data_IF_942904568045
#
_entry.id   IF_942904568045
#
_cell.length_a   1.000
_cell.length_b   1.000
_cell.length_c   1.000
_cell.angle_alpha   90.00
_cell.angle_beta   90.00
_cell.angle_gamma   90.00
#
_symmetry.space_group_name_H-M   'P 1'
#
loop_
_entity.id
_entity.type
_entity.pdbx_description
1 polymer ?
#
# COMPACT_ATOMS: atom_id res chain seq x y z
N UNK A 1 6.71 -5.54 -34.59
CA UNK A 1 5.64 -5.26 -33.07
C UNK A 1 6.31 -4.98 -32.44
N UNK A 2 6.45 -4.20 -31.40
CA UNK A 2 7.36 -3.31 -30.49
C UNK A 2 7.04 -4.67 -29.32
N UNK A 3 8.23 -5.11 -28.64
CA UNK A 3 8.61 -6.28 -27.66
C UNK A 3 7.54 -5.71 -26.48
N UNK A 4 6.52 -6.59 -25.98
CA UNK A 4 6.35 -6.68 -25.04
C UNK A 4 6.79 -7.99 -23.95
N UNK A 5 6.98 -6.66 -22.46
CA UNK A 5 7.46 -7.86 -21.58
C UNK A 5 6.51 -8.28 -20.50
N UNK A 6 5.57 -6.74 -20.57
CA UNK A 6 4.51 -7.25 -19.34
C UNK A 6 3.37 -8.16 -20.02
N UNK A 7 3.08 -9.45 -19.67
CA UNK A 7 1.65 -10.42 -19.62
C UNK A 7 0.50 -9.46 -19.37
N UNK A 8 -0.17 -9.46 -20.33
CA UNK A 8 -1.94 -9.04 -19.93
C UNK A 8 -2.63 -9.50 -19.12
N UNK A 9 -2.11 -9.29 -18.05
CA UNK A 9 -2.66 -10.20 -16.70
C UNK A 9 -3.00 -9.48 -15.61
N UNK A 10 -4.27 -9.29 -15.12
CA UNK A 10 -4.18 -7.87 -14.09
C UNK A 10 -4.35 -9.11 -12.47
N UNK A 11 -3.55 -8.97 -11.68
CA UNK A 11 -3.77 -9.46 -10.25
C UNK A 11 -3.79 -8.99 -9.19
N UNK A 12 -4.70 -9.33 -8.31
CA UNK A 12 -5.19 -8.78 -6.90
C UNK A 12 -5.58 -10.07 -6.01
N UNK A 13 -5.18 -9.13 -4.61
CA UNK A 13 -5.32 -10.29 -3.47
C UNK A 13 -6.76 -10.03 -2.93
N UNK A 14 -7.49 -10.76 -2.58
CA UNK A 14 -8.54 -11.11 -1.83
C UNK A 14 -8.57 -12.19 -0.51
N UNK A 15 -8.10 -12.01 0.42
CA UNK A 15 -7.78 -12.36 1.86
C UNK A 15 -9.79 -11.99 2.82
N UNK A 16 -9.58 -13.11 3.00
CA UNK A 16 -11.25 -12.31 4.07
C UNK A 16 -11.49 -14.12 5.41
N UNK A 17 -11.39 -13.22 6.26
CA UNK A 17 -11.72 -14.80 7.52
C UNK A 17 -12.89 -15.76 6.73
N UNK A 18 -13.83 -15.27 6.16
CA UNK A 18 -14.84 -16.06 5.87
C UNK A 18 -14.55 -16.29 4.39
N UNK A 19 -14.45 -18.01 3.65
CA UNK A 19 -14.28 -17.88 2.82
C UNK A 19 -15.57 -17.33 1.55
N UNK A 20 -15.50 -16.95 0.57
CA UNK A 20 -16.37 -16.75 -0.34
C UNK A 20 -17.21 -15.20 -0.23
N UNK A 21 -16.59 -14.75 0.63
CA UNK A 21 -16.91 -13.30 1.79
C UNK A 21 -17.54 -12.25 0.51
N UNK A 22 -17.84 -11.78 -0.32
CA UNK A 22 -18.74 -10.75 -1.31
C UNK A 22 -17.52 -9.53 -1.16
N UNK A 23 -17.27 -9.00 -1.79
CA UNK A 23 -16.63 -7.82 -2.07
C UNK A 23 -17.26 -6.54 -1.78
N UNK A 24 -17.03 -5.48 -1.21
CA UNK A 24 -17.72 -4.41 -0.65
C UNK A 24 -17.89 -3.37 -2.19
N UNK A 25 -18.36 -2.79 -1.89
CA UNK A 25 -19.20 -2.18 -3.76
C UNK A 25 -18.10 -1.35 -4.25
N UNK A 26 -17.25 -0.80 -3.14
CA UNK A 26 -16.04 0.21 -3.93
C UNK A 26 -14.90 -0.85 -4.22
N UNK A 27 -14.55 -2.07 -4.19
CA UNK A 27 -14.14 -3.05 -4.90
C UNK A 27 -14.56 -3.71 -6.21
N UNK A 28 -16.17 -4.16 -6.13
CA UNK A 28 -16.79 -3.85 -7.61
C UNK A 28 -16.81 -2.97 -8.29
N UNK A 29 -17.04 -1.63 -7.89
CA UNK A 29 -16.26 -0.57 -9.04
C UNK A 29 -15.17 -0.33 -9.57
N UNK A 30 -13.91 -0.88 -8.47
CA UNK A 30 -13.01 -1.37 -9.09
C UNK A 30 -12.78 -2.12 -10.39
N UNK A 31 -13.18 -3.29 -9.98
CA UNK A 31 -12.95 -4.42 -11.18
C UNK A 31 -14.14 -4.03 -12.11
N UNK A 32 -14.90 -3.88 -12.05
CA UNK A 32 -15.59 -3.26 -12.85
C UNK A 32 -15.17 -2.10 -13.82
N UNK A 33 -14.10 -1.26 -13.35
CA UNK A 33 -13.20 -0.20 -14.13
C UNK A 33 -12.58 -1.27 -14.53
N UNK A 34 -11.60 -1.76 -14.67
CA UNK A 34 -10.43 -2.79 -14.80
C UNK A 34 -11.39 -3.65 -16.03
N UNK A 35 -12.27 -4.58 -15.92
CA UNK A 35 -13.29 -5.10 -16.78
C UNK A 35 -13.61 -4.27 -18.26
N UNK A 36 -13.61 -2.84 -17.94
CA UNK A 36 -14.13 -2.14 -18.84
C UNK A 36 -13.17 -1.29 -19.26
N UNK A 37 -11.76 -1.37 -19.15
CA UNK A 37 -10.74 0.32 -19.56
C UNK A 37 -9.37 -1.51 -20.20
N UNK A 38 -9.57 -2.45 -19.60
CA UNK A 38 -8.94 -3.33 -20.02
C UNK A 38 -9.39 -4.83 -20.30
N UNK A 39 -9.95 -4.83 -21.76
CA UNK A 39 -11.16 -6.11 -22.10
C UNK A 39 -10.67 -7.18 -22.43
N UNK A 40 -9.46 -6.96 -22.72
CA UNK A 40 -8.46 -8.18 -23.38
C UNK A 40 -7.66 -8.86 -22.27
N UNK A 41 -7.59 -8.03 -21.04
CA UNK A 41 -6.84 -8.64 -19.83
C UNK A 41 -7.21 -9.54 -19.00
N UNK A 42 -6.53 -10.62 -18.47
CA UNK A 42 -6.85 -11.74 -17.84
C UNK A 42 -6.97 -11.60 -16.19
N UNK A 43 -8.21 -11.47 -16.10
CA UNK A 43 -8.21 -10.84 -14.09
C UNK A 43 -8.22 -12.49 -13.95
N UNK A 44 -7.11 -12.24 -12.95
CA UNK A 44 -7.03 -13.36 -11.69
C UNK A 44 -6.92 -12.50 -10.06
N UNK A 45 -7.54 -13.38 -9.38
CA UNK A 45 -7.69 -13.01 -7.80
C UNK A 45 -7.25 -14.30 -7.50
N UNK A 46 -6.28 -13.81 -5.91
CA UNK A 46 -5.55 -14.50 -5.22
C UNK A 46 -6.02 -14.93 -3.92
N UNK A 47 -6.63 -15.16 -3.41
CA UNK A 47 -7.15 -15.86 -2.19
C UNK A 47 -6.25 -17.11 -1.46
N UNK A 48 -6.75 -17.31 0.22
CA UNK A 48 -6.70 -18.14 0.90
C UNK A 48 -6.05 -19.93 0.32
N UNK A 49 -7.27 -19.63 -1.06
CA UNK A 49 -7.18 -21.29 -1.76
C UNK A 49 -6.09 -21.65 -2.59
N UNK A 50 -5.68 -20.52 -3.21
CA UNK A 50 -4.53 -20.57 -4.51
C UNK A 50 -3.47 -19.71 -4.03
N UNK A 51 -2.96 -19.18 -2.73
CA UNK A 51 -1.66 -18.09 -2.67
C UNK A 51 -1.13 -19.73 -1.84
N UNK A 52 0.57 -19.33 -1.92
CA UNK A 52 1.47 -20.67 -0.98
C UNK A 52 1.79 -19.51 -0.12
N UNK A 53 0.56 -19.77 1.05
CA UNK A 53 0.98 -19.46 2.02
C UNK A 53 2.14 -19.82 3.31
N UNK A 54 2.42 -20.53 2.67
CA UNK A 54 3.56 -21.54 3.58
C UNK A 54 4.97 -21.09 2.57
N UNK A 55 5.09 -19.92 1.64
CA UNK A 55 6.37 -19.77 1.40
C UNK A 55 7.12 -19.78 2.37
N UNK A 56 7.08 -18.70 3.07
CA UNK A 56 8.49 -18.34 4.08
C UNK A 56 7.84 -17.89 5.42
N UNK A 57 8.31 -17.65 6.46
CA UNK A 57 7.79 -17.72 7.52
C UNK A 57 6.91 -15.71 7.86
N UNK A 58 7.71 -15.34 7.18
CA UNK A 58 6.78 -14.17 6.78
C UNK A 58 5.33 -14.34 6.46
N UNK A 59 4.83 -14.98 5.53
CA UNK A 59 3.73 -14.58 4.77
C UNK A 59 2.90 -15.66 5.70
N UNK A 60 3.18 -16.80 6.40
CA UNK A 60 2.70 -17.84 7.39
C UNK A 60 2.27 -16.90 8.60
N UNK A 61 3.02 -16.28 8.91
CA UNK A 61 3.05 -15.65 10.50
C UNK A 61 1.94 -14.69 10.31
N UNK A 62 2.05 -13.96 8.98
CA UNK A 62 1.13 -12.61 8.75
C UNK A 62 -0.26 -13.24 8.88
N UNK A 63 -0.37 -14.32 7.76
CA UNK A 63 -1.55 -15.05 7.83
C UNK A 63 -1.98 -15.47 8.77
N UNK A 64 -1.53 -16.04 9.47
CA UNK A 64 -1.86 -16.83 10.79
C UNK A 64 -2.13 -15.52 11.91
N UNK A 65 -1.33 -13.79 11.93
CA UNK A 65 -1.57 -12.88 12.65
C UNK A 65 -2.91 -12.43 11.79
N UNK A 66 -3.61 -12.91 11.28
CA UNK A 66 -4.83 -12.46 10.15
C UNK A 66 -4.50 -11.20 9.93
N UNK A 67 -3.17 -10.71 9.37
CA UNK A 67 -3.08 -9.00 9.06
C UNK A 67 -2.95 -9.54 7.40
N UNK A 68 -3.81 -9.85 6.87
CA UNK A 68 -3.81 -9.69 5.09
C UNK A 68 -3.60 -8.58 4.04
N UNK A 69 -3.08 -7.55 4.54
CA UNK A 69 -2.87 -6.97 3.66
C UNK A 69 -1.32 -6.89 4.09
N UNK A 70 -0.34 -7.19 4.88
CA UNK A 70 0.63 -7.60 4.72
C UNK A 70 0.99 -9.04 4.16
N UNK A 71 -0.20 -9.54 3.85
CA UNK A 71 -0.50 -10.92 3.16
C UNK A 71 0.12 -10.56 1.48
N UNK A 72 -1.26 -9.82 1.20
CA UNK A 72 -1.21 -9.38 -0.18
C UNK A 72 0.59 -8.65 -0.66
N UNK A 73 1.37 -8.18 0.47
CA UNK A 73 2.38 -8.16 0.16
C UNK A 73 3.51 -8.59 -0.31
N UNK A 74 3.21 -9.71 0.29
CA UNK A 74 3.89 -10.99 -0.13
C UNK A 74 3.27 -11.59 -1.91
N UNK A 75 2.31 -12.06 -1.60
CA UNK A 75 1.87 -12.64 -2.89
C UNK A 75 1.55 -11.64 -4.02
N UNK A 76 1.40 -10.45 -3.82
CA UNK A 76 2.00 -9.54 -5.02
C UNK A 76 3.28 -9.60 -6.07
N UNK A 77 4.39 -9.93 -4.99
CA UNK A 77 5.46 -10.19 -5.56
C UNK A 77 5.97 -11.58 -6.17
N UNK A 78 5.47 -12.44 -5.28
CA UNK A 78 5.21 -13.53 -5.64
C UNK A 78 4.75 -14.55 -7.19
N UNK A 79 3.28 -13.57 -7.35
CA UNK A 79 2.59 -13.76 -8.59
C UNK A 79 3.03 -12.82 -9.88
N UNK A 80 4.01 -11.56 -9.14
CA UNK A 80 4.64 -10.97 -10.32
C UNK A 80 5.72 -11.95 -10.86
N UNK A 81 6.63 -12.11 -9.80
CA UNK A 81 7.93 -13.27 -10.32
C UNK A 81 7.62 -14.01 -11.02
N UNK A 82 6.51 -14.87 -10.54
CA UNK A 82 6.15 -15.96 -11.63
C UNK A 82 5.64 -15.98 -12.78
N UNK A 83 4.26 -15.12 -12.90
CA UNK A 83 3.34 -14.58 -13.95
C UNK A 83 3.91 -13.78 -14.73
N UNK A 84 4.71 -12.62 -13.85
CA UNK A 84 4.18 -11.10 -14.83
C UNK A 84 3.23 -10.43 -14.83
N UNK A 85 3.00 -9.27 -15.13
CA UNK A 85 1.18 -8.96 -15.52
C UNK A 85 1.51 -7.41 -14.51
N UNK A 86 0.26 -7.38 -14.17
CA UNK A 86 0.18 -5.92 -13.48
C UNK A 86 -0.60 -6.46 -12.25
N UNK A 87 -0.35 -6.36 -10.96
CA UNK A 87 -0.78 -6.20 -9.87
C UNK A 87 -1.43 -5.10 -9.17
N UNK A 88 -2.89 -5.16 -8.79
CA UNK A 88 -4.06 -3.83 -8.50
C UNK A 88 -3.86 -4.18 -6.97
N UNK A 89 -3.66 -3.15 -6.31
CA UNK A 89 -4.71 -2.93 -4.83
C UNK A 89 -6.75 -2.76 -5.29
N UNK A 90 -7.16 -3.41 -4.37
CA UNK A 90 -8.32 -3.76 -4.93
C UNK A 90 -9.52 -2.52 -4.53
N UNK A 91 -8.91 -1.41 -4.64
CA UNK A 91 -9.17 0.33 -4.31
C UNK A 91 -8.56 0.91 -5.31
N UNK A 92 -8.13 0.42 -6.20
CA UNK A 92 -7.77 1.05 -7.47
C UNK A 92 -9.02 1.04 -8.83
N UNK A 93 -9.37 2.24 -8.81
CA UNK A 93 -9.76 2.84 -9.99
C UNK A 93 -9.21 2.60 -11.24
N UNK A 94 -9.34 1.97 -12.52
CA UNK A 94 -8.66 2.00 -13.99
C UNK A 94 -9.49 3.19 -14.79
N UNK A 95 -8.60 4.02 -15.07
CA UNK A 95 -9.33 4.63 -16.55
C UNK A 95 -8.96 4.78 -17.47
N UNK A 96 -7.62 4.00 -17.94
CA UNK A 96 -7.23 4.00 -19.40
C UNK A 96 -6.53 2.43 -19.78
N UNK A 97 -6.56 2.57 -20.54
CA UNK A 97 -5.95 0.68 -21.09
C UNK A 97 -4.15 0.93 -20.38
N UNK A 98 -3.66 0.04 -19.98
CA UNK A 98 -2.09 -0.04 -19.63
C UNK A 98 -1.45 -0.42 -20.99
N UNK A 99 -1.90 -1.09 -22.37
CA UNK A 99 -1.40 -1.21 -23.21
C UNK A 99 -0.02 -0.21 -23.80
N UNK A 100 0.32 0.63 -23.29
CA UNK A 100 1.39 1.83 -23.70
C UNK A 100 2.42 1.49 -22.92
N UNK A 101 2.16 0.71 -21.25
CA UNK A 101 3.50 0.67 -20.47
C UNK A 101 4.12 -1.01 -20.62
N UNK A 102 3.38 -1.97 -21.42
CA UNK A 102 3.61 -2.83 -21.83
C UNK A 102 5.01 -3.75 -22.37
N UNK A 103 5.64 -2.55 -22.80
CA UNK A 103 7.20 -2.40 -23.45
C UNK A 103 7.97 -2.37 -22.22
N UNK A 104 7.89 -1.52 -21.07
CA UNK A 104 8.62 -1.84 -19.56
C UNK A 104 8.95 -3.08 -19.27
N UNK A 105 10.32 -3.26 -19.01
CA UNK A 105 10.63 -4.55 -17.89
C UNK A 105 9.76 -4.92 -16.72
N UNK A 106 9.47 -3.57 -16.27
CA UNK A 106 8.53 -3.69 -14.63
C UNK A 106 8.21 -2.16 -14.54
N UNK A 107 7.21 -1.44 -14.07
CA UNK A 107 6.84 -0.29 -13.94
C UNK A 107 6.36 0.17 -12.45
N UNK A 108 6.44 1.32 -11.77
CA UNK A 108 5.99 1.72 -10.98
C UNK A 108 5.43 3.21 -10.68
N UNK A 109 4.76 3.62 -9.93
CA UNK A 109 4.80 5.42 -9.51
C UNK A 109 5.16 6.00 -8.46
N UNK A 110 5.55 7.05 -8.48
CA UNK A 110 5.32 7.91 -7.46
C UNK A 110 3.85 7.82 -6.72
N UNK A 111 3.74 7.69 -5.25
CA UNK A 111 2.06 7.93 -4.39
C UNK A 111 2.51 9.26 -4.12
N UNK A 112 3.83 9.45 -3.47
CA UNK A 112 3.88 11.15 -2.80
C UNK A 112 5.31 11.49 -3.46
N UNK A 113 5.71 12.41 -2.41
CA UNK A 113 6.71 13.43 -3.62
C UNK A 113 8.01 12.83 -2.18
N UNK A 114 7.53 11.55 -1.78
CA UNK A 114 9.07 11.01 -1.18
C UNK A 114 8.86 9.55 -0.68
N UNK A 115 7.75 9.14 -1.88
CA UNK A 115 7.52 7.21 -1.60
C UNK A 115 6.67 6.50 -3.42
N UNK A 116 7.64 5.43 -3.45
CA UNK A 116 6.44 4.70 -4.39
C UNK A 116 5.90 4.18 -4.38
N UNK A 117 4.43 4.01 -4.75
CA UNK A 117 3.14 3.53 -4.35
C UNK A 117 3.37 1.94 -4.83
N UNK A 118 2.54 0.64 -4.57
CA UNK A 118 2.49 -0.56 -4.47
C UNK A 118 1.49 -0.82 -5.27
N UNK A 119 0.13 0.06 -5.02
CA UNK A 119 -1.06 -0.34 -5.09
C UNK A 119 -1.39 -0.53 -6.99
N UNK A 120 0.02 0.09 -8.15
CA UNK A 120 -0.23 -0.35 -9.26
C UNK A 120 1.56 -0.56 -9.53
N UNK A 121 1.89 -2.08 -10.03
CA UNK A 121 2.72 -2.68 -10.02
C UNK A 121 2.74 -3.52 -11.81
N UNK A 122 3.27 -2.94 -12.48
CA UNK A 122 3.60 -3.98 -13.65
C UNK A 122 5.15 -4.50 -13.50
N UNK A 123 5.16 -5.74 -13.93
CA UNK A 123 6.38 -6.07 -13.92
C UNK A 123 6.49 -7.60 -15.06
N UNK A 124 7.58 -7.72 -16.19
CA UNK A 124 7.79 -8.96 -16.63
C UNK A 124 8.41 -10.31 -15.52
N UNK A 125 7.74 -11.49 -15.72
CA UNK A 125 8.37 -12.85 -15.18
C UNK A 125 9.64 -12.77 -14.90
N UNK A 126 10.14 -12.79 -13.51
CA UNK A 126 11.36 -12.86 -13.37
C UNK A 126 12.28 -12.08 -12.92
N UNK A 127 11.40 -10.54 -12.85
CA UNK A 127 12.03 -8.85 -13.12
C UNK A 127 13.01 -9.28 -11.83
N UNK A 128 14.72 -9.09 -12.11
CA UNK A 128 15.38 -8.66 -10.92
C UNK A 128 15.28 -7.88 -9.74
N UNK A 129 14.83 -6.75 -9.85
CA UNK A 129 14.17 -6.26 -8.42
C UNK A 129 12.57 -6.69 -7.79
N UNK A 130 12.08 -7.76 -8.33
CA UNK A 130 11.23 -7.81 -8.25
C UNK A 130 11.47 -9.50 -7.17
N UNK A 131 12.50 -10.51 -7.88
CA UNK A 131 13.14 -11.50 -7.11
C UNK A 131 14.13 -10.56 -6.09
N UNK A 132 14.46 -9.74 -6.20
CA UNK A 132 15.57 -9.13 -4.74
C UNK A 132 14.44 -8.67 -3.86
N UNK A 133 13.52 -8.22 -4.03
CA UNK A 133 12.31 -7.85 -3.13
C UNK A 133 11.37 -9.27 -2.49
N UNK A 134 11.07 -10.03 -2.97
CA UNK A 134 10.56 -11.40 -2.53
C UNK A 134 11.83 -12.45 -1.78
N UNK A 135 13.37 -11.87 -1.83
CA UNK A 135 14.01 -12.80 -1.39
C UNK A 135 13.99 -12.18 -0.67
N UNK A 136 14.10 -11.02 0.23
CA UNK A 136 14.37 -9.97 1.33
C UNK A 136 12.67 -10.40 2.33
N UNK A 137 11.48 -10.54 1.71
CA UNK A 137 10.64 -11.48 2.53
C UNK A 137 10.74 -12.77 2.74
N UNK A 138 11.78 -13.58 2.17
CA UNK A 138 11.78 -15.08 2.11
C UNK A 138 13.02 -15.14 3.43
N UNK A 139 13.67 -14.03 3.74
CA UNK A 139 14.36 -14.14 5.15
C UNK A 139 13.93 -13.44 6.31
N UNK A 140 12.99 -12.80 6.13
CA UNK A 140 11.94 -11.93 7.25
C UNK A 140 11.32 -13.08 7.78
N UNK A 141 10.54 -12.45 9.42
CA UNK A 141 9.56 -12.92 10.36
C UNK A 141 8.92 -11.55 10.61
N UNK A 142 7.29 -12.07 10.47
CA UNK A 142 6.27 -11.26 10.33
C UNK A 142 6.00 -10.85 11.89
N UNK A 143 6.60 -12.12 12.76
CA UNK A 143 6.83 -12.02 14.11
C UNK A 143 7.30 -11.81 14.74
N UNK A 144 8.24 -10.49 15.63
CA UNK A 144 9.09 -10.51 15.81
C UNK A 144 9.65 -11.17 17.47
N UNK A 145 10.65 -11.15 18.01
CA UNK A 145 11.56 -11.77 19.03
C UNK A 145 10.61 -11.25 20.47
N UNK A 146 10.16 -9.90 20.23
CA UNK A 146 9.71 -8.90 21.01
C UNK A 146 7.73 -9.49 21.37
N UNK A 147 7.58 -9.89 20.03
CA UNK A 147 5.73 -10.46 20.16
C UNK A 147 5.68 -9.20 19.21
N UNK A 148 6.04 -8.22 19.02
CA UNK A 148 5.34 -7.18 18.05
C UNK A 148 6.01 -7.65 16.43
N UNK A 149 5.21 -7.46 15.72
CA UNK A 149 5.25 -7.08 13.88
C UNK A 149 5.76 -6.63 13.47
N UNK A 150 6.26 -7.31 12.66
CA UNK A 150 7.07 -6.20 11.22
C UNK A 150 5.65 -5.87 10.11
N UNK A 151 5.55 -4.76 10.93
CA UNK A 151 4.39 -3.73 9.41
C UNK A 151 5.26 -2.77 8.45
N UNK A 152 6.15 -3.39 8.10
CA UNK A 152 6.97 -2.44 7.24
C UNK A 152 6.50 -2.67 5.95
N UNK A 153 5.68 -1.86 5.51
CA UNK A 153 4.96 -2.42 3.86
C UNK A 153 5.76 -2.36 2.63
N UNK A 154 5.49 -2.67 1.49
CA UNK A 154 5.67 -3.50 0.63
C UNK A 154 6.62 -1.76 0.05
N UNK A 155 5.72 -0.96 0.14
CA UNK A 155 6.64 0.60 -0.57
C UNK A 155 7.76 0.97 0.37
N UNK A 156 7.83 0.67 1.45
CA UNK A 156 9.26 1.18 2.00
C UNK A 156 9.97 0.81 1.36
N UNK A 157 10.29 -0.89 1.12
CA UNK A 157 10.98 -1.47 0.53
C UNK A 157 11.66 -1.10 -1.09
N UNK A 158 10.30 -1.26 -2.32
CA UNK A 158 10.38 -0.84 -3.45
C UNK A 158 11.17 0.67 -3.45
N UNK A 159 10.90 1.27 -2.44
CA UNK A 159 11.57 3.17 -2.67
C UNK A 159 12.94 2.68 -2.40
N UNK A 160 13.14 2.69 -1.13
CA UNK A 160 14.60 2.09 -0.76
C UNK A 160 15.54 1.05 -1.84
N UNK A 161 15.19 0.08 -2.54
CA UNK A 161 15.59 -0.04 -3.90
C UNK A 161 15.46 0.25 -4.88
N UNK A 162 14.77 1.45 -5.05
CA UNK A 162 14.85 2.20 -6.37
C UNK A 162 16.03 3.42 -5.85
N UNK A 163 16.11 3.99 -4.87
CA UNK A 163 16.91 5.00 -3.95
C UNK A 163 18.65 4.59 -4.46
N UNK A 164 18.98 3.22 -4.38
CA UNK A 164 19.74 2.79 -4.05
C UNK A 164 20.24 2.60 -6.15
N UNK A 165 19.09 2.22 -7.00
CA UNK A 165 19.38 2.18 -8.16
C UNK A 165 19.58 3.94 -8.94
N UNK A 166 19.35 4.77 -8.15
CA UNK A 166 19.30 6.14 -8.51
C UNK A 166 18.20 7.14 -8.68
N UNK A 167 16.94 6.79 -8.27
CA UNK A 167 15.89 6.88 -8.00
C UNK A 167 15.86 8.77 -7.27
N UNK A 168 15.28 9.91 -8.23
CA UNK A 168 15.06 10.75 -7.19
C UNK A 168 13.80 11.11 -7.23
N UNK A 169 12.85 11.87 -5.99
CA UNK A 169 11.98 12.43 -5.89
C UNK A 169 11.39 13.76 -6.48
N UNK A 170 11.78 13.67 -7.98
CA UNK A 170 10.91 14.58 -9.01
C UNK A 170 10.10 13.91 -9.34
N UNK A 171 8.61 14.92 -9.49
CA UNK A 171 7.43 14.38 -10.37
C UNK A 171 7.73 13.94 -11.67
N UNK A 172 8.59 13.16 -12.19
CA UNK A 172 8.82 13.30 -13.64
C UNK A 172 9.04 11.91 -13.80
N UNK A 173 8.87 10.95 -14.94
CA UNK A 173 9.15 9.78 -15.60
C UNK A 173 10.84 9.39 -14.97
N UNK A 174 11.12 8.37 -14.74
CA UNK A 174 12.24 8.07 -14.45
C UNK A 174 12.61 6.69 -15.07
N UNK A 175 13.37 6.20 -15.78
CA UNK A 175 13.82 5.18 -16.10
C UNK A 175 15.28 4.80 -14.99
N UNK A 176 15.12 3.82 -14.09
CA UNK A 176 16.46 2.88 -13.48
C UNK A 176 16.45 1.35 -13.56
N UNK A 177 17.20 1.03 -12.86
CA UNK A 177 17.74 -0.48 -13.55
C UNK A 177 16.81 -1.30 -13.14
N UNK A 178 16.18 -2.18 -14.21
CA UNK A 178 15.16 -3.17 -13.89
C UNK A 178 13.73 -2.22 -13.99
N UNK A 179 13.48 -1.05 -13.51
CA UNK A 179 12.49 -0.50 -13.47
C UNK A 179 11.98 0.97 -14.25
N UNK A 180 10.54 0.92 -14.66
CA UNK A 180 10.26 2.25 -14.97
C UNK A 180 9.45 2.83 -13.70
N UNK A 181 9.88 4.14 -13.18
CA UNK A 181 9.00 5.15 -12.40
C UNK A 181 8.27 6.03 -12.92
N UNK A 182 6.74 6.26 -12.64
CA UNK A 182 6.21 7.33 -13.42
C UNK A 182 5.90 8.16 -12.10
N UNK A 183 5.28 9.19 -12.80
CA UNK A 183 5.04 10.49 -11.86
C UNK A 183 3.47 10.06 -11.46
N UNK A 184 3.52 11.11 -9.81
CA UNK A 184 2.14 10.58 -9.56
C UNK A 184 0.89 10.56 -10.24
N UNK A 185 0.74 11.79 -11.47
CA UNK A 185 -0.03 11.58 -12.23
C UNK A 185 -0.74 10.17 -13.58
N UNK A 186 0.00 9.42 -12.95
CA UNK A 186 0.13 8.25 -13.84
C UNK A 186 -0.55 7.33 -12.77
N UNK A 187 -0.83 7.10 -11.90
CA UNK A 187 -1.57 6.01 -10.99
C UNK A 187 -1.83 6.77 -9.50
N UNK A 188 -2.07 8.12 -9.34
CA UNK A 188 -1.85 8.47 -8.09
C UNK A 188 -2.14 9.63 -8.52
N UNK A 189 -3.40 10.40 -8.93
CA UNK A 189 -3.53 11.76 -9.65
C UNK A 189 -4.06 12.29 -8.26
N UNK A 190 -4.82 11.83 -7.48
CA UNK A 190 -5.36 12.48 -6.07
C UNK A 190 -4.45 11.11 -4.96
N UNK A 191 -4.22 12.25 -3.71
CA UNK A 191 -3.69 11.83 -2.60
C UNK A 191 -4.58 12.43 -1.65
N UNK A 192 -5.29 12.52 -0.51
CA UNK A 192 -6.16 12.56 0.44
C UNK A 192 -5.35 13.77 1.27
N UNK A 193 -4.09 13.61 1.44
CA UNK A 193 -2.75 14.49 2.50
C UNK A 193 -1.97 15.40 1.69
N UNK A 194 -2.27 15.64 -0.05
CA UNK A 194 -1.48 16.32 -0.77
C UNK A 194 -1.89 17.76 -0.72
N UNK A 195 -1.03 18.86 -0.49
CA UNK A 195 -1.65 19.35 -0.13
C UNK A 195 -2.51 20.51 -1.78
N UNK A 196 -1.03 20.33 -2.50
CA UNK A 196 -1.40 20.86 -4.15
C UNK A 196 -2.72 20.29 -4.72
N UNK A 197 -3.46 19.19 -3.83
CA UNK A 197 -4.73 18.93 -4.39
C UNK A 197 -4.48 17.67 -5.64
N UNK A 198 -5.43 17.64 -6.49
CA UNK A 198 -5.52 16.45 -7.54
C UNK A 198 -4.83 16.98 -8.92
N UNK A 199 -3.86 15.81 -9.01
CA UNK A 199 -3.12 15.94 -10.15
C UNK A 199 -3.31 14.88 -11.41
N UNK A 200 -4.98 15.22 -12.04
CA UNK A 200 -5.34 14.41 -13.57
C UNK A 200 -4.75 15.21 -14.34
N UNK A 201 -4.29 13.95 -15.28
CA UNK A 201 -3.57 14.56 -16.97
C UNK A 201 -4.42 13.22 -17.75
N UNK A 202 -3.90 13.75 -19.33
CA UNK A 202 -3.99 12.91 -20.24
C UNK A 202 -3.19 11.77 -20.09
N UNK A 203 -2.59 11.48 -19.16
CA UNK A 203 -1.57 10.40 -18.88
C UNK A 203 -2.12 9.34 -17.41
N UNK A 204 -3.25 9.70 -17.02
CA UNK A 204 -3.65 9.16 -15.89
C UNK A 204 -4.06 7.70 -16.56
N UNK A 205 -3.17 6.59 -16.14
CA UNK A 205 -4.19 5.28 -16.20
C UNK A 205 -4.94 4.82 -14.96
N UNK A 206 -4.96 5.16 -13.91
CA UNK A 206 -5.58 4.99 -12.79
C UNK A 206 -5.90 5.72 -11.96
N UNK A 207 -6.40 5.55 -10.63
CA UNK A 207 -6.51 6.74 -9.30
C UNK A 207 -7.03 5.59 -8.21
N UNK A 208 -5.47 5.64 -6.79
CA UNK A 208 -5.86 4.57 -5.55
C UNK A 208 -6.89 5.38 -5.02
N UNK A 209 -7.82 4.87 -4.18
CA UNK A 209 -8.71 5.75 -3.91
C UNK A 209 -8.62 5.61 -2.16
N UNK A 210 -7.09 4.99 -1.98
CA UNK A 210 -6.93 4.85 -0.47
C UNK A 210 -8.01 4.63 0.89
N UNK A 211 -8.72 3.66 0.37
CA UNK A 211 -10.12 2.86 1.37
C UNK A 211 -9.74 2.68 2.94
N UNK A 212 -8.14 1.90 2.64
CA UNK A 212 -7.74 1.80 4.15
C UNK A 212 -8.79 0.56 4.47
N UNK A 213 -8.76 -0.47 3.72
CA UNK A 213 -10.14 -1.57 4.37
C UNK A 213 -9.08 -2.45 5.71
N UNK A 214 -7.72 -2.48 5.64
CA UNK A 214 -6.62 -2.79 6.92
C UNK A 214 -6.83 -2.10 8.20
N UNK A 215 -7.23 -0.93 7.75
CA UNK A 215 -7.34 -0.31 9.53
C UNK A 215 -8.75 -0.37 10.08
N UNK A 216 -9.03 -1.13 11.28
CA UNK A 216 -10.06 -1.30 11.83
C UNK A 216 -10.79 -0.23 11.99
N UNK A 217 -11.97 -0.36 11.76
CA UNK A 217 -13.33 0.99 11.87
C UNK A 217 -13.19 1.78 12.96
N UNK A 218 -12.83 1.47 14.36
CA UNK A 218 -12.50 2.62 15.40
C UNK A 218 -11.06 3.11 15.00
N UNK A 219 -10.24 2.60 14.79
CA UNK A 219 -8.74 3.49 14.29
C UNK A 219 -9.21 4.52 13.21
N UNK A 220 -9.71 3.68 12.36
CA UNK A 220 -9.95 4.70 11.11
C UNK A 220 -11.05 5.77 11.35
N UNK A 221 -12.43 5.75 12.05
CA UNK A 221 -12.85 6.90 12.64
C UNK A 221 -12.11 7.83 13.19
N UNK A 222 -11.37 7.59 14.21
CA UNK A 222 -10.19 8.11 15.17
C UNK A 222 -9.36 8.69 14.50
N UNK A 223 -8.62 8.42 12.81
CA UNK A 223 -8.19 8.89 12.17
C UNK A 223 -8.45 10.25 11.29
N UNK A 224 -10.02 9.64 10.81
CA UNK A 224 -10.62 10.86 10.21
C UNK A 224 -10.82 12.17 10.96
N UNK A 225 -11.15 11.76 12.37
CA UNK A 225 -11.44 12.71 12.99
C UNK A 225 -10.44 13.58 13.81
N UNK A 226 -9.12 13.07 13.80
CA UNK A 226 -7.85 13.97 13.87
C UNK A 226 -7.64 14.63 12.46
N UNK A 227 -7.76 14.25 11.59
CA UNK A 227 -7.87 14.70 10.30
C UNK A 227 -8.05 16.28 10.39
N UNK A 228 -9.16 15.83 10.75
CA UNK A 228 -9.92 17.69 10.24
C UNK A 228 -9.06 18.71 11.29
N UNK A 229 -8.73 18.32 12.39
CA UNK A 229 -7.80 19.14 13.32
C UNK A 229 -6.63 19.02 12.64
N UNK A 230 -5.47 18.50 12.09
CA UNK A 230 -4.07 18.62 11.19
C UNK A 230 -4.23 19.49 10.45
N UNK A 231 -5.93 19.57 9.67
CA UNK A 231 -6.06 20.56 8.34
C UNK A 231 -5.90 21.94 8.81
N UNK A 232 -6.14 22.13 9.78
CA UNK A 232 -6.32 23.43 10.48
C UNK A 232 -5.40 24.05 11.41
N UNK A 233 -4.73 23.00 12.38
CA UNK A 233 -3.53 23.26 12.82
C UNK A 233 -2.59 22.80 12.67
N UNK A 234 -1.75 22.06 11.95
CA UNK A 234 -0.53 21.41 11.34
C UNK A 234 -0.83 19.92 12.13
N UNK A 235 0.46 19.48 10.87
CA UNK A 235 0.30 17.97 11.58
C UNK A 235 0.56 17.28 12.82
N UNK A 236 1.31 18.49 14.13
CA UNK A 236 1.93 18.14 15.36
C UNK A 236 0.57 18.01 15.80
N UNK A 237 0.25 19.70 16.17
CA UNK A 237 -0.76 20.08 17.06
C UNK A 237 -2.43 19.65 16.67
N UNK A 238 -2.40 19.71 15.13
CA UNK A 238 -3.86 19.22 14.71
C UNK A 238 -4.03 17.64 15.54
N UNK A 239 -2.83 17.09 14.95
CA UNK A 239 -2.98 15.27 15.62
C UNK A 239 -2.79 14.96 17.02
N UNK A 240 -2.80 15.63 18.05
CA UNK A 240 -2.83 16.02 19.36
C UNK A 240 -3.77 15.92 19.70
N UNK A 241 -4.85 17.34 19.26
CA UNK A 241 -6.35 18.12 19.86
C UNK A 241 -6.89 17.42 19.46
N UNK A 242 -6.70 16.68 18.20
CA UNK A 242 -7.96 15.76 17.28
C UNK A 242 -7.53 14.44 18.23
N UNK A 243 -6.51 13.95 18.59
CA UNK A 243 -7.25 12.66 19.56
C UNK A 243 -7.07 12.72 20.42
N UNK A 244 -6.74 13.69 21.00
CA UNK A 244 -7.72 14.08 22.49
C UNK A 244 -9.16 14.26 22.49
N UNK A 245 -9.67 15.02 21.51
CA UNK A 245 -10.85 15.34 21.52
C UNK A 245 -11.72 13.85 20.83
N UNK A 246 -10.88 13.60 20.30
CA UNK A 246 -11.90 12.14 20.06
C UNK A 246 -12.29 11.12 21.52
N UNK A 247 -10.76 11.12 21.94
CA UNK A 247 -10.74 10.28 23.31
C UNK A 247 -12.20 10.87 24.13
N UNK A 248 -12.10 12.20 24.29
CA UNK A 248 -13.14 12.48 25.36
C UNK A 248 -14.36 12.24 24.43
N UNK A 249 -15.13 12.55 23.92
CA UNK A 249 -16.48 12.02 22.80
C UNK A 249 -16.61 10.62 23.12
N UNK A 250 -15.40 9.91 22.49
CA UNK A 250 -15.63 8.44 22.75
C UNK A 250 -15.51 7.39 24.12
N UNK A 251 -14.32 7.71 24.98
CA UNK A 251 -13.89 7.49 26.24
C UNK A 251 -14.50 8.64 27.39
N UNK A 252 -14.75 9.17 27.38
CA UNK A 252 -14.95 10.46 28.31
C UNK A 252 -14.08 11.10 28.69
N UNK A 253 -14.44 12.45 29.35
CA UNK A 253 -13.09 13.35 30.12
C UNK A 253 -12.18 12.38 31.22
N UNK A 254 -12.81 11.88 31.93
CA UNK A 254 -11.73 11.55 33.24
C UNK A 254 -10.99 10.09 32.84
N UNK A 255 -11.25 9.14 31.71
CA UNK A 255 -10.16 8.41 31.26
C UNK A 255 -9.42 9.15 30.44
N UNK A 256 -9.65 9.87 29.37
CA UNK A 256 -8.89 10.46 28.39
C UNK A 256 -7.83 11.30 29.67
N UNK A 257 -8.27 11.92 30.69
CA UNK A 257 -7.44 12.95 31.51
C UNK A 257 -6.27 11.65 32.25
N UNK A 258 -6.26 10.55 32.77
CA UNK A 258 -6.08 9.69 33.48
C UNK A 258 -4.97 8.52 32.67
N UNK A 259 -5.59 8.31 30.33
CA UNK A 259 -4.45 8.40 29.91
C UNK A 259 -3.74 9.00 29.33
N UNK A 260 -3.61 10.19 29.16
CA UNK A 260 -2.40 11.42 29.09
C UNK A 260 -2.01 11.71 29.99
N UNK A 261 -2.00 11.43 31.78
CA UNK A 261 -1.46 11.64 32.61
C UNK A 261 -0.76 9.92 32.95
N UNK A 262 -0.54 9.32 32.37
CA UNK A 262 0.35 7.84 32.27
C UNK A 262 1.22 8.15 31.02
N UNK A 263 1.00 8.53 30.13
CA UNK A 263 1.31 9.33 28.95
C UNK A 263 2.48 9.93 29.41
N UNK A 264 2.45 10.83 30.32
CA UNK A 264 3.65 11.87 30.57
C UNK A 264 4.21 10.96 31.94
N UNK A 265 3.82 10.12 32.60
CA UNK A 265 4.74 9.77 33.74
C UNK A 265 5.86 8.44 33.12
N UNK A 266 4.91 8.21 32.23
CA UNK A 266 6.06 7.74 31.30
C UNK A 266 7.12 8.01 30.62
N UNK A 267 7.01 9.09 30.01
CA UNK A 267 7.51 10.09 29.15
C UNK A 267 9.04 10.37 30.30
N UNK A 268 8.50 11.04 31.27
CA UNK A 268 9.27 11.47 33.02
C UNK A 268 10.05 10.59 33.13
N UNK A 269 9.63 9.45 33.08
CA UNK A 269 10.57 8.25 33.67
C UNK A 269 11.46 7.94 32.61
N UNK A 270 11.00 7.41 31.64
CA UNK A 270 12.23 7.29 30.06
C UNK A 270 13.20 8.48 29.87
N UNK A 271 12.87 9.68 30.49
CA UNK A 271 13.92 10.72 30.43
C UNK A 271 15.13 10.87 31.69
N UNK A 272 13.91 10.27 32.80
CA UNK A 272 15.33 9.91 33.71
C UNK A 272 16.04 8.58 33.89
N UNK A 273 15.63 7.97 33.01
CA UNK A 273 16.73 6.35 32.91
C UNK A 273 17.84 7.05 31.40
N UNK A 274 18.19 7.91 31.16
CA UNK A 274 18.78 8.00 30.09
C UNK A 274 19.79 9.71 30.46
N UNK A 275 19.68 10.07 31.37
CA UNK A 275 20.50 11.18 32.12
C UNK A 275 21.24 9.87 33.44
#
# INVERSE_FOLDING_TARGET
MAKSYIPKIIHFCWFNPTPGAPYPDLVYKCISSWKQMLPDYTIMEWNAENSNLGACNYVKEAFEAKKYAFVSDYVRLDVLNQYGGIYLDTDVLVLRSFDPLLSDQAFAGLETSSSIGTCVIGSQAGNPLIQQMLEDYNKRHFLLPNGSFDTTPNPTLLTQLCRQRGLQFQNQEQMLKDIHIYPMTYFCPFHPYRKEGEDFSDHTYSNHLFNGTWIDPETKQAMLYTQKYKHVLGEHLGGHLGAFLYRIQHNGVLKTLQTYHNKLQHSIAKKRQCR
#
